data_IF_723550869453
#
_entry.id   IF_723550869453
#
_cell.length_a   1.000
_cell.length_b   1.000
_cell.length_c   1.000
_cell.angle_alpha   90.00
_cell.angle_beta   90.00
_cell.angle_gamma   90.00
#
_symmetry.space_group_name_H-M   'P 1'
#
loop_
_entity.id
_entity.type
_entity.pdbx_description
1 polymer ?
#
# COMPACT_ATOMS: atom_id res chain seq x y z
N UNK A 1 -5.91 -20.11 -16.97
CA UNK A 1 -6.23 -21.16 -18.33
C UNK A 1 -4.64 -20.42 -19.16
N UNK A 2 -4.41 -22.27 -19.41
CA UNK A 2 -2.80 -21.46 -19.95
C UNK A 2 -2.94 -22.23 -21.80
N UNK A 3 -2.64 -21.08 -22.42
CA UNK A 3 -2.69 -21.07 -23.86
C UNK A 3 -2.02 -19.67 -24.24
N UNK A 4 -1.08 -20.35 -25.76
CA UNK A 4 -0.80 -19.16 -26.45
C UNK A 4 -1.80 -18.02 -27.32
N UNK A 5 -0.86 -17.32 -27.25
CA UNK A 5 -1.93 -15.83 -27.91
C UNK A 5 -1.75 -16.34 -29.67
N UNK A 6 -2.88 -16.10 -29.80
CA UNK A 6 -2.83 -15.88 -31.63
C UNK A 6 -2.90 -14.71 -32.24
N UNK A 7 -3.27 -13.80 -31.54
CA UNK A 7 -2.97 -12.26 -32.02
C UNK A 7 -3.58 -11.11 -31.30
N UNK A 8 -3.23 -9.94 -30.99
CA UNK A 8 -3.72 -8.85 -30.46
C UNK A 8 -4.18 -7.40 -30.90
N UNK A 9 -4.84 -6.79 -30.15
CA UNK A 9 -5.89 -5.81 -30.44
C UNK A 9 -5.17 -4.86 -28.89
N UNK A 10 -4.29 -3.99 -29.74
CA UNK A 10 -3.44 -2.77 -28.40
C UNK A 10 -4.87 -1.74 -28.32
N UNK A 11 -5.12 -1.27 -29.11
CA UNK A 11 -6.09 -0.26 -29.04
C UNK A 11 -7.27 -0.70 -28.16
N UNK A 12 -7.80 -1.85 -28.87
CA UNK A 12 -9.16 -2.23 -27.55
C UNK A 12 -8.37 -3.11 -26.57
N UNK A 13 -7.16 -2.50 -26.18
CA UNK A 13 -6.53 -4.05 -25.07
C UNK A 13 -7.16 -5.31 -25.54
N UNK A 14 -7.37 -6.24 -25.80
CA UNK A 14 -7.83 -7.38 -25.88
C UNK A 14 -6.71 -8.46 -26.70
N UNK A 15 -6.16 -9.46 -26.24
CA UNK A 15 -5.78 -10.46 -26.71
C UNK A 15 -6.70 -11.31 -27.08
N UNK A 16 -6.37 -12.21 -28.24
CA UNK A 16 -7.52 -13.68 -28.89
C UNK A 16 -6.45 -14.81 -28.69
N UNK A 17 -7.46 -15.87 -28.24
CA UNK A 17 -6.96 -16.99 -28.50
C UNK A 17 -7.73 -18.03 -29.48
N UNK A 18 -7.18 -19.18 -30.01
CA UNK A 18 -8.32 -19.89 -30.45
C UNK A 18 -8.31 -21.11 -29.82
N UNK A 19 -9.96 -21.16 -29.07
CA UNK A 19 -10.43 -22.24 -28.36
C UNK A 19 -11.58 -23.01 -29.23
N UNK A 20 -11.65 -24.39 -29.10
CA UNK A 20 -12.58 -24.97 -29.86
C UNK A 20 -12.21 -24.55 -31.28
N UNK A 21 -11.36 -24.18 -32.08
CA UNK A 21 -11.45 -24.02 -33.45
C UNK A 21 -12.04 -22.26 -33.26
N UNK A 22 -12.63 -21.92 -32.73
CA UNK A 22 -13.34 -20.31 -32.88
C UNK A 22 -12.34 -18.98 -32.14
N UNK A 23 -11.73 -18.19 -32.63
CA UNK A 23 -11.25 -16.93 -32.35
C UNK A 23 -12.07 -16.01 -30.91
N UNK A 24 -11.32 -16.63 -29.35
CA UNK A 24 -12.02 -15.92 -28.34
C UNK A 24 -11.37 -14.75 -28.27
N UNK A 25 -12.30 -13.77 -28.06
CA UNK A 25 -11.30 -12.41 -27.06
C UNK A 25 -11.32 -12.33 -25.65
N UNK A 26 -10.30 -11.63 -25.27
CA UNK A 26 -10.11 -11.20 -24.17
C UNK A 26 -9.40 -10.09 -23.58
N UNK A 27 -9.99 -9.18 -22.84
CA UNK A 27 -9.96 -7.65 -22.33
C UNK A 27 -9.04 -7.71 -21.51
N UNK A 28 -8.38 -6.72 -21.35
CA UNK A 28 -7.46 -6.04 -20.12
C UNK A 28 -7.75 -4.99 -19.47
N UNK A 29 -8.30 -4.47 -18.01
CA UNK A 29 -8.46 -3.36 -17.77
C UNK A 29 -7.70 -2.76 -18.06
N UNK A 30 -7.68 -1.50 -17.47
CA UNK A 30 -6.86 -0.24 -17.34
C UNK A 30 -5.34 -0.65 -17.26
N UNK A 31 -5.56 -1.18 -15.87
CA UNK A 31 -4.22 -1.42 -14.67
C UNK A 31 -3.66 -2.53 -15.59
N UNK A 32 -4.10 -3.77 -16.09
CA UNK A 32 -4.00 -5.12 -16.53
C UNK A 32 -3.01 -4.37 -17.67
N UNK A 33 -3.37 -3.85 -18.56
CA UNK A 33 -3.15 -3.39 -20.20
C UNK A 33 -1.90 -2.45 -19.97
N UNK A 34 -1.89 -1.76 -19.09
CA UNK A 34 -0.40 -0.38 -18.55
C UNK A 34 0.79 -1.71 -18.18
N UNK A 35 0.35 -2.41 -17.10
CA UNK A 35 1.53 -3.24 -16.84
C UNK A 35 1.91 -4.37 -17.57
N UNK A 36 1.00 -5.29 -18.30
CA UNK A 36 1.62 -6.68 -19.08
C UNK A 36 1.20 -6.26 -20.57
N UNK A 37 0.18 -5.39 -21.47
CA UNK A 37 0.39 -5.32 -22.64
C UNK A 37 1.48 -5.40 -23.58
N UNK A 38 2.84 -4.46 -23.10
CA UNK A 38 4.02 -4.76 -23.67
C UNK A 38 4.70 -6.06 -24.22
N UNK A 39 4.72 -7.25 -23.06
CA UNK A 39 4.73 -8.70 -23.11
C UNK A 39 4.08 -9.45 -24.16
N UNK A 40 2.92 -8.96 -24.27
CA UNK A 40 1.99 -9.61 -24.56
C UNK A 40 1.83 -9.63 -27.11
N UNK A 41 1.93 -10.76 -27.15
CA UNK A 41 2.06 -10.94 -29.09
C UNK A 41 1.99 -12.26 -29.30
N UNK A 42 1.71 -12.22 -30.70
CA UNK A 42 1.31 -13.91 -31.09
C UNK A 42 2.59 -14.71 -30.62
N UNK A 43 2.19 -16.15 -30.45
CA UNK A 43 3.67 -17.23 -30.07
C UNK A 43 3.36 -16.30 -28.34
N UNK A 44 3.59 -16.11 -27.57
CA UNK A 44 3.84 -15.80 -26.25
C UNK A 44 2.24 -16.66 -25.43
N UNK A 45 3.25 -17.38 -24.53
CA UNK A 45 2.12 -18.05 -23.85
C UNK A 45 1.82 -17.37 -22.37
N UNK A 46 0.36 -17.29 -22.29
CA UNK A 46 -0.20 -16.42 -20.75
C UNK A 46 -0.57 -18.00 -20.12
N UNK A 47 -0.41 -17.97 -19.11
CA UNK A 47 -1.84 -18.49 -17.77
C UNK A 47 -2.44 -17.46 -17.43
N UNK A 48 -3.76 -17.66 -17.29
CA UNK A 48 -4.81 -16.31 -16.33
C UNK A 48 -5.81 -16.91 -16.08
N UNK A 49 -6.38 -15.98 -15.33
CA UNK A 49 -8.19 -16.25 -14.98
C UNK A 49 -9.16 -15.41 -15.82
N UNK A 50 -9.85 -15.68 -15.66
CA UNK A 50 -10.80 -14.77 -15.93
C UNK A 50 -12.13 -14.41 -15.29
N UNK A 51 -12.57 -13.03 -15.16
CA UNK A 51 -13.63 -12.68 -14.39
C UNK A 51 -15.12 -12.94 -14.64
N UNK A 52 -15.89 -13.38 -14.06
CA UNK A 52 -17.47 -13.43 -14.05
C UNK A 52 -17.24 -11.97 -15.16
N UNK A 53 -17.40 -11.08 -14.90
CA UNK A 53 -17.84 -10.22 -16.01
C UNK A 53 -16.95 -10.37 -17.51
N UNK A 54 -17.77 -9.28 -18.64
CA UNK A 54 -17.68 -9.73 -19.62
C UNK A 54 -17.55 -7.99 -20.14
N UNK A 55 -16.47 -7.53 -20.98
CA UNK A 55 -16.44 -6.18 -21.52
C UNK A 55 -17.04 -6.30 -22.99
N UNK A 56 -18.01 -4.86 -22.76
CA UNK A 56 -18.15 -4.78 -24.50
C UNK A 56 -17.60 -3.75 -25.05
N UNK A 57 -17.52 -3.77 -25.95
CA UNK A 57 -16.46 -2.66 -26.67
C UNK A 57 -16.85 -2.75 -28.72
N UNK A 58 -18.20 -1.92 -28.61
CA UNK A 58 -18.95 -2.01 -29.94
C UNK A 58 -19.56 -2.97 -29.88
N UNK A 59 -19.70 -3.60 -31.03
CA UNK A 59 -20.59 -5.09 -30.99
C UNK A 59 -20.08 -6.14 -30.32
N UNK A 60 -19.21 -5.96 -29.90
CA UNK A 60 -18.58 -7.48 -29.20
C UNK A 60 -18.39 -7.46 -28.07
N UNK A 61 -18.53 -8.63 -27.69
CA UNK A 61 -18.15 -9.11 -26.19
C UNK A 61 -16.78 -9.66 -25.56
N UNK A 62 -16.40 -9.23 -24.57
CA UNK A 62 -15.44 -9.97 -24.57
C UNK A 62 -15.03 -10.30 -22.84
N UNK A 63 -14.11 -11.54 -22.99
CA UNK A 63 -14.34 -12.12 -21.40
C UNK A 63 -12.90 -11.02 -20.58
N UNK A 64 -13.18 -10.38 -19.67
CA UNK A 64 -12.53 -9.75 -18.86
C UNK A 64 -11.45 -10.71 -18.19
N UNK A 65 -10.09 -10.32 -18.23
CA UNK A 65 -9.04 -10.68 -17.60
C UNK A 65 -8.79 -10.67 -16.01
N UNK A 66 -9.28 -11.73 -15.02
CA UNK A 66 -8.97 -10.82 -13.50
C UNK A 66 -7.23 -11.02 -13.39
N UNK A 67 -6.92 -11.51 -13.43
CA UNK A 67 -5.04 -11.56 -12.98
C UNK A 67 -3.92 -12.87 -14.17
N UNK A 68 -3.28 -12.69 -14.58
CA UNK A 68 -1.99 -13.15 -14.98
C UNK A 68 -1.61 -13.95 -14.11
N UNK A 69 -1.36 -15.28 -14.40
CA UNK A 69 -0.73 -16.32 -13.67
C UNK A 69 0.96 -16.42 -13.95
N UNK A 70 0.93 -16.35 -15.19
CA UNK A 70 2.47 -16.15 -15.96
C UNK A 70 2.31 -15.95 -16.87
N UNK A 71 3.42 -15.19 -17.68
CA UNK A 71 3.67 -14.33 -19.22
C UNK A 71 4.81 -15.06 -19.59
N UNK A 72 4.92 -15.37 -20.35
CA UNK A 72 5.95 -16.14 -21.19
C UNK A 72 6.29 -16.53 -22.51
N UNK A 73 7.56 -15.70 -23.09
CA UNK A 73 8.22 -15.73 -24.32
C UNK A 73 8.59 -17.44 -25.07
N UNK A 74 8.35 -18.05 -25.52
CA UNK A 74 9.04 -19.26 -26.17
C UNK A 74 10.42 -19.43 -26.93
N UNK A 75 10.67 -18.14 -27.71
CA UNK A 75 11.72 -18.40 -28.27
C UNK A 75 12.11 -16.80 -28.60
N UNK A 76 13.05 -16.46 -28.18
CA UNK A 76 14.01 -17.42 -26.62
C UNK A 76 12.86 -17.63 -25.84
N UNK A 77 13.17 -18.18 -24.83
CA UNK A 77 12.34 -18.83 -24.00
C UNK A 77 12.92 -17.27 -22.60
N UNK A 78 11.88 -16.84 -22.19
CA UNK A 78 11.85 -15.78 -21.31
C UNK A 78 10.45 -15.70 -20.49
N UNK A 79 10.47 -15.83 -19.19
CA UNK A 79 9.76 -15.80 -18.34
C UNK A 79 9.36 -13.75 -17.72
N UNK A 80 8.17 -13.14 -18.42
CA UNK A 80 8.04 -11.94 -18.29
C UNK A 80 7.56 -11.72 -16.84
N UNK A 81 6.51 -12.73 -16.59
CA UNK A 81 5.86 -12.64 -15.10
C UNK A 81 5.53 -14.04 -14.90
N UNK A 82 5.85 -14.29 -13.12
CA UNK A 82 5.41 -15.10 -12.77
C UNK A 82 4.67 -14.84 -11.24
N UNK A 83 3.78 -14.80 -10.96
CA UNK A 83 2.96 -14.85 -9.81
C UNK A 83 3.39 -15.75 -8.62
N UNK A 84 3.62 -16.73 -8.85
CA UNK A 84 4.04 -17.82 -7.57
C UNK A 84 5.56 -17.43 -7.12
N UNK A 85 6.47 -16.96 -8.36
CA UNK A 85 7.54 -16.86 -8.03
C UNK A 85 7.57 -15.46 -7.24
N UNK A 86 6.79 -14.06 -7.57
CA UNK A 86 6.57 -12.81 -6.73
C UNK A 86 6.00 -13.29 -5.57
N UNK A 87 5.38 -13.98 -5.25
CA UNK A 87 4.66 -14.50 -3.84
C UNK A 87 5.76 -14.69 -2.85
N UNK A 88 6.75 -15.58 -3.85
CA UNK A 88 8.09 -16.36 -3.26
C UNK A 88 9.08 -15.11 -2.93
N UNK A 89 9.14 -14.50 -3.97
CA UNK A 89 10.15 -13.34 -3.40
C UNK A 89 10.12 -12.57 -2.36
N UNK A 90 8.57 -12.21 -2.35
CA UNK A 90 7.69 -10.97 -1.40
C UNK A 90 8.01 -11.65 -0.01
N UNK A 91 8.21 -12.65 0.10
CA UNK A 91 8.03 -13.33 0.98
C UNK A 91 9.41 -13.54 1.37
N UNK A 92 10.29 -13.73 0.88
CA UNK A 92 12.05 -13.96 1.35
C UNK A 92 12.23 -12.40 1.74
N UNK A 93 12.19 -11.40 0.88
CA UNK A 93 12.21 -9.87 1.18
C UNK A 93 11.84 -9.88 2.69
N UNK A 94 10.37 -10.08 3.28
CA UNK A 94 9.98 -9.78 4.09
C UNK A 94 10.50 -10.69 5.32
N UNK A 95 11.07 -11.93 5.22
CA UNK A 95 11.42 -12.76 6.28
C UNK A 95 12.97 -12.23 6.25
N UNK A 96 14.01 -11.36 5.38
CA UNK A 96 15.55 -11.19 5.51
C UNK A 96 15.66 -10.12 6.45
N UNK A 97 14.44 -9.64 7.50
CA UNK A 97 14.61 -8.56 8.10
C UNK A 97 13.68 -8.31 9.59
N UNK A 98 14.95 -8.27 10.57
CA UNK A 98 14.09 -8.83 11.93
C UNK A 98 13.14 -8.11 12.31
N UNK A 99 13.26 -6.51 12.91
CA UNK A 99 12.94 -5.26 13.47
C UNK A 99 12.21 -4.76 12.49
N UNK A 100 10.72 -4.22 12.56
CA UNK A 100 9.69 -3.46 11.57
C UNK A 100 9.13 -2.47 12.94
N UNK A 101 9.08 -1.08 12.18
CA UNK A 101 8.76 -0.15 12.84
C UNK A 101 7.33 0.35 11.88
N UNK A 102 6.02 0.20 12.50
CA UNK A 102 4.75 0.53 12.28
C UNK A 102 4.77 1.82 12.48
N UNK A 103 4.85 2.80 11.53
CA UNK A 103 4.20 4.11 12.00
C UNK A 103 2.94 4.82 10.86
N UNK A 104 1.75 5.19 11.64
CA UNK A 104 0.76 6.14 10.68
C UNK A 104 0.85 7.58 11.57
N UNK A 105 0.21 8.77 11.06
CA UNK A 105 0.60 10.31 11.26
C UNK A 105 -1.08 10.99 10.82
N UNK A 106 -1.55 11.12 11.75
CA UNK A 106 -2.40 12.55 11.49
C UNK A 106 -2.34 13.46 11.36
N UNK A 107 -2.41 13.97 9.97
CA UNK A 107 -2.13 15.71 9.85
C UNK A 107 -2.64 16.50 9.90
N UNK A 108 -2.35 17.90 9.60
CA UNK A 108 -3.33 19.20 9.91
C UNK A 108 -3.99 18.90 7.97
N UNK A 109 -5.01 19.48 8.26
CA UNK A 109 -6.17 19.46 6.91
C UNK A 109 -6.64 21.17 6.64
N UNK A 110 -6.32 21.68 5.03
CA UNK A 110 -6.54 22.77 4.95
C UNK A 110 -7.90 23.14 5.51
N UNK A 111 -7.85 24.56 5.83
CA UNK A 111 -9.46 24.81 6.00
C UNK A 111 -10.34 25.11 4.81
N UNK A 112 -11.54 25.46 4.51
CA UNK A 112 -12.32 25.89 3.11
C UNK A 112 -11.58 26.42 2.22
N UNK A 113 -11.03 27.71 2.58
CA UNK A 113 -10.52 28.60 1.74
C UNK A 113 -8.97 28.66 1.66
N UNK A 114 -8.48 27.40 2.19
CA UNK A 114 -6.70 27.53 1.94
C UNK A 114 -6.82 27.34 0.54
N UNK A 115 -5.75 28.32 -0.10
CA UNK A 115 -5.55 27.72 -1.79
C UNK A 115 -3.69 27.33 -1.39
N UNK A 116 -2.87 27.46 -0.62
CA UNK A 116 -1.74 26.92 -0.35
C UNK A 116 -1.41 26.01 1.19
N UNK A 117 -1.31 24.72 1.18
CA UNK A 117 -1.62 23.68 2.39
C UNK A 117 -0.26 23.33 2.22
N UNK A 118 0.55 23.40 3.17
CA UNK A 118 1.62 21.82 3.78
C UNK A 118 1.04 21.48 5.02
N UNK A 119 0.48 20.05 5.00
CA UNK A 119 0.21 19.70 6.12
C UNK A 119 1.09 19.39 6.74
N UNK A 120 1.28 19.35 8.46
CA UNK A 120 1.86 18.93 9.12
C UNK A 120 1.48 17.89 10.31
N UNK A 121 2.54 16.95 10.38
CA UNK A 121 2.02 15.91 11.25
C UNK A 121 1.71 16.77 13.15
N UNK A 122 0.65 15.93 13.41
CA UNK A 122 0.07 16.76 14.60
C UNK A 122 -0.39 15.26 15.73
N UNK A 123 -0.48 14.33 14.80
CA UNK A 123 0.02 12.67 15.77
C UNK A 123 0.93 12.11 15.21
N UNK A 124 1.51 11.51 16.25
CA UNK A 124 2.79 10.37 15.75
C UNK A 124 2.16 8.90 16.79
N UNK A 125 1.87 7.73 15.83
CA UNK A 125 1.70 6.74 16.22
C UNK A 125 2.43 5.90 15.68
N UNK A 126 3.25 4.42 16.45
CA UNK A 126 4.23 3.52 15.95
C UNK A 126 4.48 2.45 16.87
N UNK A 127 4.53 1.26 16.48
CA UNK A 127 4.86 -0.21 17.00
C UNK A 127 6.16 -0.70 16.57
N UNK A 128 7.18 -0.82 17.29
CA UNK A 128 8.36 -1.40 17.07
C UNK A 128 8.21 -2.90 17.40
N UNK A 129 8.31 -3.68 17.01
CA UNK A 129 8.25 -5.32 16.60
C UNK A 129 9.20 -6.25 16.28
N UNK A 130 9.64 -7.05 15.98
CA UNK A 130 9.70 -8.53 15.22
C UNK A 130 8.73 -8.81 14.35
N UNK A 131 9.00 -9.57 13.36
CA UNK A 131 7.73 -9.82 12.56
C UNK A 131 7.06 -11.16 13.35
N UNK A 132 5.78 -11.24 13.86
CA UNK A 132 4.87 -11.73 14.37
C UNK A 132 5.11 -12.15 15.59
N UNK A 133 5.98 -11.00 16.32
CA UNK A 133 6.81 -11.33 17.12
C UNK A 133 6.15 -10.21 18.49
N UNK A 134 6.65 -10.48 20.07
CA UNK A 134 6.39 -9.65 20.33
C UNK A 134 6.72 -7.69 20.40
N UNK A 135 5.94 -7.25 21.13
CA UNK A 135 6.37 -5.31 20.72
C UNK A 135 7.14 -5.34 21.62
N UNK A 136 8.32 -4.62 20.96
CA UNK A 136 9.57 -3.81 22.20
C UNK A 136 9.02 -2.58 22.50
N UNK A 137 8.80 -1.63 21.71
CA UNK A 137 8.09 -0.47 21.96
C UNK A 137 6.76 -0.08 20.97
N UNK A 138 5.81 0.43 21.81
CA UNK A 138 4.98 1.62 21.25
C UNK A 138 4.79 2.63 21.83
N UNK A 139 4.11 3.53 21.15
CA UNK A 139 3.64 4.79 21.79
C UNK A 139 2.89 5.75 20.63
N UNK A 140 1.59 6.70 21.21
CA UNK A 140 1.19 7.56 20.45
C UNK A 140 1.04 8.76 21.11
N UNK A 141 1.56 9.72 20.38
CA UNK A 141 1.48 11.34 21.47
C UNK A 141 1.05 12.45 19.60
N UNK A 142 0.82 14.01 20.83
CA UNK A 142 0.40 14.57 19.93
C UNK A 142 2.11 15.09 19.39
N UNK A 143 1.65 15.64 18.07
CA UNK A 143 3.00 16.72 17.61
C UNK A 143 2.18 17.94 17.49
N UNK A 144 2.93 19.07 18.13
CA UNK A 144 3.14 20.55 17.65
C UNK A 144 2.99 21.20 16.25
N UNK A 145 2.32 21.98 15.48
CA UNK A 145 2.68 22.42 14.35
C UNK A 145 3.77 23.38 14.35
N UNK A 146 4.18 23.84 13.50
CA UNK A 146 5.47 24.88 13.56
C UNK A 146 5.18 26.21 14.28
N UNK A 147 4.50 27.02 13.34
CA UNK A 147 3.60 28.33 13.60
C UNK A 147 2.33 28.07 13.96
N UNK A 148 1.08 27.25 14.13
CA UNK A 148 -0.16 27.64 14.05
C UNK A 148 -0.45 27.44 15.43
N UNK A 149 -1.06 28.66 15.95
CA UNK A 149 -1.65 28.57 17.18
C UNK A 149 -2.94 27.78 17.34
N UNK A 150 -3.47 27.73 16.36
CA UNK A 150 -4.38 26.69 16.09
C UNK A 150 -4.76 25.67 15.53
N UNK A 151 -5.56 24.75 15.78
CA UNK A 151 -5.95 23.96 14.38
C UNK A 151 -7.54 24.40 13.24
N UNK A 152 -7.57 23.86 12.06
CA UNK A 152 -8.25 24.28 11.33
C UNK A 152 -9.65 23.65 11.90
N UNK A 153 -11.11 24.01 11.56
CA UNK A 153 -12.14 23.28 11.88
C UNK A 153 -12.42 22.20 11.21
N UNK A 154 -11.76 22.31 10.39
CA UNK A 154 -11.73 20.20 9.50
C UNK A 154 -10.86 19.37 10.39
N UNK A 155 -9.66 20.18 10.51
CA UNK A 155 -8.95 18.81 10.90
C UNK A 155 -9.59 18.58 12.97
N UNK A 156 -9.86 19.81 13.42
CA UNK A 156 -10.92 19.32 14.45
C UNK A 156 -11.77 18.41 14.67
N UNK A 157 -12.50 18.68 13.50
CA UNK A 157 -13.75 17.73 13.28
C UNK A 157 -13.25 16.26 12.79
N UNK A 158 -12.50 16.16 12.06
CA UNK A 158 -12.16 14.78 11.21
C UNK A 158 -11.75 14.05 12.41
N UNK A 159 -10.86 14.28 13.11
CA UNK A 159 -9.91 13.88 14.36
C UNK A 159 -10.49 13.48 15.04
N UNK A 160 -11.89 14.44 15.61
CA UNK A 160 -12.70 14.85 17.11
C UNK A 160 -11.61 15.23 18.34
N UNK A 161 -10.57 16.14 17.57
CA UNK A 161 -9.29 16.36 18.83
C UNK A 161 -10.29 17.26 19.77
N UNK A 162 -9.82 17.37 20.96
CA UNK A 162 -10.23 18.12 22.09
C UNK A 162 -8.78 19.15 22.02
N UNK A 163 -9.14 20.81 21.49
CA UNK A 163 -7.60 21.40 21.14
C UNK A 163 -7.05 21.81 22.51
N UNK A 164 -7.62 21.91 23.48
CA UNK A 164 -6.93 22.35 24.75
C UNK A 164 -6.28 21.20 25.37
N UNK A 165 -6.61 19.85 25.32
CA UNK A 165 -5.84 18.24 25.57
C UNK A 165 -4.58 18.81 24.28
N UNK A 166 -4.73 18.51 23.34
CA UNK A 166 -3.86 18.83 21.86
C UNK A 166 -2.46 19.47 22.39
N UNK A 167 -2.87 20.56 22.94
CA UNK A 167 -1.99 21.96 23.37
C UNK A 167 -1.19 21.51 24.73
N UNK A 168 -2.04 21.34 25.16
CA UNK A 168 -0.99 21.15 26.88
C UNK A 168 -0.29 19.63 26.39
N UNK A 169 -0.69 18.89 25.94
CA UNK A 169 -0.06 17.07 25.88
C UNK A 169 1.06 17.00 24.97
N UNK A 170 0.94 17.85 23.78
CA UNK A 170 1.83 18.41 22.81
C UNK A 170 2.70 17.88 22.94
N UNK A 171 4.23 17.17 21.85
CA UNK A 171 5.43 17.07 22.10
C UNK A 171 5.92 18.30 20.41
N UNK A 172 6.85 19.32 20.85
CA UNK A 172 7.28 20.20 19.80
C UNK A 172 7.94 18.55 18.50
N UNK A 173 8.31 19.28 17.40
CA UNK A 173 8.62 18.05 16.71
C UNK A 173 9.99 17.16 17.04
N UNK A 174 11.27 18.84 17.60
CA UNK A 174 12.11 17.70 17.66
C UNK A 174 12.01 16.43 18.72
N UNK A 175 11.12 16.45 19.58
CA UNK A 175 10.83 15.16 20.09
C UNK A 175 10.59 14.00 19.06
N UNK A 176 9.42 14.43 18.62
CA UNK A 176 9.54 13.00 17.40
C UNK A 176 10.57 12.78 16.53
N UNK A 177 11.16 13.98 15.81
CA UNK A 177 12.38 13.50 15.11
C UNK A 177 13.83 12.74 15.94
N UNK A 178 13.95 13.00 17.30
CA UNK A 178 15.51 12.81 18.25
C UNK A 178 14.91 10.96 18.37
N UNK A 179 13.35 10.70 18.51
CA UNK A 179 12.78 9.49 18.92
C UNK A 179 12.89 8.84 18.05
N UNK A 180 12.47 8.95 16.25
CA UNK A 180 12.22 8.03 15.16
C UNK A 180 14.38 8.19 14.84
N UNK A 181 14.84 8.68 15.04
CA UNK A 181 16.19 8.87 15.06
C UNK A 181 17.23 7.80 15.92
N UNK A 182 16.41 7.85 17.06
CA UNK A 182 17.08 6.43 18.14
C UNK A 182 16.60 5.26 17.62
N UNK A 183 15.44 5.43 17.55
CA UNK A 183 14.72 3.85 16.87
C UNK A 183 15.13 3.28 15.84
N UNK A 184 15.68 3.96 14.49
CA UNK A 184 16.33 3.94 13.21
C UNK A 184 17.52 3.61 13.82
N UNK A 185 18.72 4.28 14.30
CA UNK A 185 20.09 4.04 15.15
C UNK A 185 20.29 2.97 15.89
N UNK A 186 18.91 2.44 16.51
CA UNK A 186 19.43 1.32 17.61
C UNK A 186 18.99 -0.38 16.86
N UNK A 187 18.18 -0.18 16.16
CA UNK A 187 17.11 -1.64 15.31
C UNK A 187 17.11 -1.44 13.79
N UNK A 188 17.67 -0.53 13.41
CA UNK A 188 17.32 -0.80 11.93
C UNK A 188 16.12 -1.52 11.18
N UNK A 189 15.28 -1.05 11.49
CA UNK A 189 13.67 -1.23 11.21
C UNK A 189 13.41 -1.28 9.78
N UNK A 190 12.62 -1.72 9.45
CA UNK A 190 12.05 -2.09 7.97
C UNK A 190 10.57 -0.82 8.02
N UNK A 191 10.18 0.17 8.09
CA UNK A 191 9.37 1.26 8.46
C UNK A 191 8.01 0.29 7.69
N UNK A 192 7.28 0.36 8.00
CA UNK A 192 5.66 -0.48 7.74
C UNK A 192 4.55 0.58 7.79
N UNK A 193 4.12 0.67 6.62
CA UNK A 193 2.86 1.89 6.40
C UNK A 193 1.44 1.04 5.73
N UNK A 194 0.15 1.68 5.55
CA UNK A 194 -0.64 1.81 5.05
C UNK A 194 -0.87 2.74 4.21
N UNK A 195 -0.03 2.61 2.83
CA UNK A 195 -0.08 3.24 1.57
C UNK A 195 1.33 4.61 2.20
N UNK A 196 1.31 5.18 1.12
CA UNK A 196 2.02 6.73 0.56
C UNK A 196 2.11 7.79 1.67
N UNK A 197 1.04 8.20 2.28
CA UNK A 197 0.34 9.34 2.93
C UNK A 197 1.64 9.45 4.05
N UNK A 198 1.72 8.96 4.92
CA UNK A 198 2.78 8.93 5.61
C UNK A 198 4.51 8.96 5.09
N UNK A 199 4.50 8.01 4.39
CA UNK A 199 5.96 8.71 3.61
C UNK A 199 6.07 9.80 3.12
N UNK A 200 5.48 10.26 2.21
CA UNK A 200 4.77 11.41 2.25
C UNK A 200 5.01 12.54 3.43
N UNK A 201 4.29 12.39 4.32
CA UNK A 201 3.62 13.44 5.61
C UNK A 201 5.31 13.42 6.20
N UNK A 202 6.23 12.21 6.17
CA UNK A 202 7.51 12.39 7.25
C UNK A 202 8.48 13.18 6.26
N UNK A 203 8.87 13.19 4.47
CA UNK A 203 9.02 13.96 3.95
C UNK A 203 9.31 15.50 4.52
N UNK A 204 8.18 15.40 3.79
CA UNK A 204 7.38 16.64 4.13
C UNK A 204 8.51 17.21 5.34
N UNK A 205 8.31 16.59 6.15
CA UNK A 205 8.47 17.40 7.73
C UNK A 205 9.16 17.31 7.96
N UNK A 206 10.75 16.85 7.16
CA UNK A 206 11.89 17.08 7.26
C UNK A 206 12.26 18.79 6.72
N UNK A 207 11.52 18.51 5.62
CA UNK A 207 12.12 20.27 4.55
C UNK A 207 11.40 21.12 5.89
N UNK A 208 9.96 20.79 6.49
CA UNK A 208 9.42 21.76 7.22
C UNK A 208 10.04 22.13 8.38
N UNK A 209 10.88 21.36 8.93
CA UNK A 209 11.19 21.52 10.26
C UNK A 209 13.14 21.95 9.92
N UNK A 210 13.16 22.02 8.50
CA UNK A 210 14.86 22.49 8.10
C UNK A 210 15.50 21.12 9.15
N UNK A 211 15.24 19.59 8.89
CA UNK A 211 16.43 18.42 9.58
C UNK A 211 17.03 17.62 8.01
N UNK A 212 17.78 16.75 8.72
CA UNK A 212 18.29 16.10 7.64
C UNK A 212 17.40 14.90 8.16
N UNK A 213 17.30 14.43 6.67
CA UNK A 213 16.47 13.33 6.01
C UNK A 213 16.94 11.87 6.77
N UNK A 214 16.15 11.60 7.47
CA UNK A 214 16.66 10.42 8.02
C UNK A 214 16.29 8.64 7.66
N UNK A 215 15.46 9.17 6.59
CA UNK A 215 14.74 7.39 5.86
C UNK A 215 14.79 7.74 4.38
N UNK A 216 15.25 6.67 3.28
CA UNK A 216 14.79 6.79 2.40
C UNK A 216 13.73 6.06 2.17
N UNK A 217 13.57 6.10 0.15
CA UNK A 217 11.84 5.22 -0.68
C UNK A 217 12.50 3.79 0.11
N UNK A 218 13.85 3.17 -0.02
CA UNK A 218 13.88 1.84 0.45
C UNK A 218 14.05 1.56 1.43
N UNK A 219 13.69 1.94 2.90
CA UNK A 219 13.51 2.04 3.80
C UNK A 219 11.74 1.29 4.13
N UNK A 220 10.92 1.59 3.55
CA UNK A 220 9.45 1.83 3.87
C UNK A 220 8.98 0.50 3.11
N UNK A 221 7.82 -0.07 3.62
CA UNK A 221 7.10 -1.17 2.82
C UNK A 221 5.72 -1.06 3.17
N UNK A 222 5.46 -0.43 1.86
CA UNK A 222 4.00 0.11 1.73
C UNK A 222 3.04 -1.39 1.61
N UNK A 223 2.21 -1.53 2.92
CA UNK A 223 1.77 -2.65 2.88
C UNK A 223 0.21 -3.16 2.32
N UNK A 224 -0.34 -1.98 2.03
CA UNK A 224 -1.44 -1.84 1.36
C UNK A 224 -1.15 -2.24 -0.58
N UNK A 225 -0.01 -1.50 -0.44
CA UNK A 225 0.29 -2.11 -2.11
C UNK A 225 0.76 -3.71 -2.24
N UNK A 226 1.29 -3.81 -1.05
CA UNK A 226 1.55 -5.77 -0.98
C UNK A 226 0.51 -5.98 -0.74
N UNK A 227 -0.41 -5.68 -0.14
CA UNK A 227 -1.95 -6.68 0.12
C UNK A 227 -2.39 -6.62 -1.52
N UNK A 228 -2.58 -5.75 -2.19
CA UNK A 228 -2.63 -5.60 -3.28
C UNK A 228 -2.15 -6.29 -4.87
N UNK A 229 -0.97 -6.17 -4.76
CA UNK A 229 -0.30 -7.17 -5.54
C UNK A 229 -0.35 -8.66 -5.70
N UNK A 230 0.25 -8.42 -4.08
CA UNK A 230 0.18 -10.62 -3.74
C UNK A 230 -1.51 -10.70 -3.61
N UNK A 231 -2.61 -10.07 -3.38
CA UNK A 231 -4.02 -10.72 -3.56
C UNK A 231 -4.57 -10.53 -5.43
N UNK A 232 -3.87 -9.94 -6.21
CA UNK A 232 -4.66 -9.33 -7.61
C UNK A 232 -5.77 -8.05 -7.09
N UNK A 233 -5.73 -7.85 -5.97
CA UNK A 233 -6.86 -6.45 -6.12
C UNK A 233 -7.12 -5.44 -6.91
N UNK A 234 -8.58 -5.31 -6.96
CA UNK A 234 -8.65 -4.05 -8.41
C UNK A 234 -8.83 -3.15 -7.56
N UNK A 235 -9.18 -2.73 -6.67
CA UNK A 235 -9.39 -1.53 -5.66
C UNK A 235 -8.23 -1.62 -4.28
N UNK A 236 -8.29 -0.56 -3.38
CA UNK A 236 -7.52 -0.64 -2.54
C UNK A 236 -8.56 -0.87 -1.49
N UNK A 237 -7.88 -1.23 -0.67
CA UNK A 237 -8.86 -1.97 0.70
C UNK A 237 -7.95 -1.25 1.94
N UNK A 238 -9.24 -0.90 2.36
CA UNK A 238 -8.77 -0.09 3.46
C UNK A 238 -8.40 -0.73 4.78
N UNK A 239 -6.98 -0.16 5.70
CA UNK A 239 -6.71 -0.99 6.74
C UNK A 239 -7.75 -1.89 7.77
N UNK A 240 -8.72 -0.96 8.53
CA UNK A 240 -9.56 -1.71 9.31
C UNK A 240 -10.55 -2.63 8.35
N UNK A 241 -10.54 -2.55 7.13
CA UNK A 241 -11.34 -3.49 6.10
C UNK A 241 -10.12 -4.85 6.10
N UNK A 242 -9.09 -4.87 5.87
CA UNK A 242 -8.26 -5.80 5.55
C UNK A 242 -8.05 -6.31 7.46
N UNK A 243 -7.72 -5.76 8.30
CA UNK A 243 -7.99 -6.01 9.60
C UNK A 243 -9.00 -7.14 9.68
N UNK A 244 -10.84 -6.54 9.49
CA UNK A 244 -12.09 -7.41 9.42
C UNK A 244 -11.57 -9.02 8.85
N UNK A 245 -10.97 -8.58 7.74
CA UNK A 245 -10.81 -9.99 6.64
C UNK A 245 -10.15 -10.91 7.30
N UNK A 246 -8.94 -10.64 8.26
CA UNK A 246 -8.15 -11.77 8.76
C UNK A 246 -8.86 -11.91 10.19
N UNK A 247 -9.52 -11.34 10.74
CA UNK A 247 -9.93 -11.60 12.70
C UNK A 247 -11.52 -11.76 12.73
N UNK A 248 -12.15 -11.17 11.81
CA UNK A 248 -13.98 -11.22 11.71
C UNK A 248 -14.42 -10.19 12.47
N UNK A 249 -13.43 -9.38 12.88
CA UNK A 249 -13.64 -8.37 14.02
C UNK A 249 -14.22 -7.18 13.82
N UNK A 250 -15.46 -6.72 14.19
CA UNK A 250 -16.36 -5.37 13.80
C UNK A 250 -15.06 -4.48 14.31
N UNK A 251 -14.36 -3.07 14.31
CA UNK A 251 -13.47 -2.09 14.45
C UNK A 251 -14.39 -0.89 13.94
N UNK A 252 -14.51 0.01 14.70
CA UNK A 252 -14.69 1.37 15.08
C UNK A 252 -13.33 2.39 14.78
N UNK A 253 -13.50 2.84 13.69
CA UNK A 253 -12.26 3.61 13.60
C UNK A 253 -12.27 5.31 14.29
N UNK A 254 -11.32 5.27 15.34
CA UNK A 254 -11.29 6.34 16.18
C UNK A 254 -10.28 7.91 15.69
N UNK A 255 -9.58 7.55 14.45
CA UNK A 255 -8.81 8.02 13.98
C UNK A 255 -7.28 8.21 14.92
N UNK A 256 -6.93 7.50 15.70
CA UNK A 256 -5.74 7.55 16.43
C UNK A 256 -4.54 6.87 15.76
N UNK A 257 -3.85 7.37 15.46
CA UNK A 257 -2.50 7.08 14.87
C UNK A 257 -1.74 5.84 15.60
N UNK A 258 -1.72 5.87 17.24
CA UNK A 258 -1.50 4.50 17.45
C UNK A 258 -2.01 3.48 17.51
N UNK A 259 -3.17 3.56 17.59
CA UNK A 259 -4.22 2.43 17.58
C UNK A 259 -4.07 1.89 15.78
N UNK A 260 -4.41 2.92 14.81
CA UNK A 260 -4.04 2.38 13.80
C UNK A 260 -2.42 1.64 12.94
N UNK A 261 -1.33 2.52 13.57
CA UNK A 261 -0.47 1.66 13.77
C UNK A 261 -0.47 -0.02 14.23
N UNK A 262 -0.76 -0.01 15.28
CA UNK A 262 -0.91 -0.98 16.12
C UNK A 262 -1.61 -2.16 14.74
N UNK A 263 -3.20 -1.41 14.72
CA UNK A 263 -3.68 -2.34 13.20
C UNK A 263 -3.11 -2.74 11.99
N UNK A 264 -2.19 -1.74 12.19
CA UNK A 264 -1.41 -2.45 10.40
C UNK A 264 -0.22 -3.59 11.27
N UNK A 265 0.09 -3.30 12.79
CA UNK A 265 0.96 -4.68 12.75
C UNK A 265 0.28 -5.42 12.99
N UNK A 266 -0.79 -5.77 13.61
CA UNK A 266 -1.82 -7.32 13.63
C UNK A 266 -1.76 -7.59 12.03
N UNK A 267 -2.26 -6.38 11.00
CA UNK A 267 -2.72 -7.24 9.44
C UNK A 267 -1.18 -7.55 8.76
N UNK A 268 -0.21 -7.09 9.06
CA UNK A 268 1.17 -7.23 8.44
C UNK A 268 1.04 -8.81 9.03
N UNK A 269 1.29 -9.22 10.43
CA UNK A 269 1.04 -10.54 11.22
C UNK A 269 0.74 -11.72 10.56
N UNK A 270 -0.74 -11.18 10.31
CA UNK A 270 -1.60 -11.95 9.65
C UNK A 270 -1.55 -12.17 8.05
N UNK A 271 -0.89 -11.23 7.14
CA UNK A 271 -0.53 -11.56 6.10
C UNK A 271 1.26 -12.28 6.09
N UNK A 272 2.15 -12.20 6.92
CA UNK A 272 2.97 -13.07 7.12
C UNK A 272 2.75 -14.58 7.04
N UNK A 273 1.41 -14.72 8.06
CA UNK A 273 0.92 -15.95 8.12
C UNK A 273 0.42 -16.61 7.60
N UNK A 274 -0.79 -15.71 6.38
CA UNK A 274 -1.34 -16.40 4.96
C UNK A 274 -0.07 -16.59 3.60
N UNK A 275 0.80 -16.16 4.32
CA UNK A 275 2.11 -16.25 2.78
C UNK A 275 2.50 -17.59 3.30
N UNK A 276 2.82 -18.67 4.64
CA UNK A 276 3.46 -19.67 4.96
C UNK A 276 2.75 -20.32 4.02
#
# INVERSE_FOLDING_TARGET
MKKIIWSIDIQKKVFYLIINGRKVGFYLSNRLAKTFFMYLRKGVLVDFEVSSRKKRIGVFSYYQIAHFNQIISLNPYFVHYDLNKMRHDMRSVLSSHKYFLFIDFEMTMPGYHDHQFFPEIIQAGYVLSEAQGKIIHQDGYYVLPKEKATLSKRTKRFLNLNEDKFFSEGKKYEYFYKKLDKLLKKYEPKLVVWGKNDVTALNDSYQLHDKPILTEETDFIDLLKLHKDYFNLKDDLGLFKAYKSYYDVAFDQAHDAKDDALVTKYVFDAFIEYMK
#
